data_IF_515704113746
#
_entry.id   IF_515704113746
#
_cell.length_a   1.000
_cell.length_b   1.000
_cell.length_c   1.000
_cell.angle_alpha   90.00
_cell.angle_beta   90.00
_cell.angle_gamma   90.00
#
_symmetry.space_group_name_H-M   'P 1'
#
loop_
_entity.id
_entity.type
_entity.pdbx_description
1 polymer ?
#
# COMPACT_ATOMS: atom_id res chain seq x y z
N UNK A 1 8.87 -27.40 -12.99
CA UNK A 1 8.28 -26.39 -12.49
C UNK A 1 7.96 -25.44 -12.83
N UNK A 2 6.56 -25.26 -12.68
CA UNK A 2 5.79 -23.91 -13.83
C UNK A 2 6.23 -22.69 -13.75
N UNK A 3 6.31 -21.81 -14.52
CA UNK A 3 6.59 -20.25 -14.70
C UNK A 3 5.05 -19.39 -13.37
N UNK A 4 4.10 -19.33 -13.65
CA UNK A 4 2.59 -19.24 -13.50
C UNK A 4 2.65 -19.12 -11.68
N UNK A 5 2.98 -20.37 -11.03
CA UNK A 5 3.26 -20.47 -9.84
C UNK A 5 4.22 -19.87 -9.03
N UNK A 6 5.47 -19.34 -9.64
CA UNK A 6 6.34 -18.44 -9.46
C UNK A 6 5.98 -17.22 -9.21
N UNK A 7 5.03 -16.39 -9.97
CA UNK A 7 4.66 -15.36 -10.43
C UNK A 7 3.47 -15.15 -9.28
N UNK A 8 2.73 -15.78 -9.17
CA UNK A 8 1.28 -16.05 -7.36
C UNK A 8 2.29 -16.00 -6.87
N UNK A 9 3.66 -16.87 -5.90
CA UNK A 9 3.89 -16.57 -5.52
C UNK A 9 4.50 -15.27 -4.87
N UNK A 10 5.41 -14.69 -5.87
CA UNK A 10 5.55 -13.33 -6.30
C UNK A 10 4.37 -12.53 -5.89
N UNK A 11 3.33 -12.60 -6.29
CA UNK A 11 2.39 -11.14 -5.68
C UNK A 11 1.71 -12.38 -4.08
N UNK A 12 1.71 -13.33 -3.96
CA UNK A 12 1.27 -13.29 -2.20
C UNK A 12 2.12 -12.97 -1.47
N UNK A 13 3.54 -12.69 -2.08
CA UNK A 13 4.49 -12.15 -1.01
C UNK A 13 4.65 -10.37 -1.02
N UNK A 14 4.03 -9.80 -2.05
CA UNK A 14 3.67 -8.37 -1.77
C UNK A 14 3.48 -8.07 -1.06
N UNK A 15 2.34 -8.29 0.22
CA UNK A 15 1.73 -7.70 0.96
C UNK A 15 2.76 -7.28 2.50
N UNK A 16 3.99 -8.28 2.26
CA UNK A 16 5.10 -8.20 2.98
C UNK A 16 6.28 -7.56 2.72
N UNK A 17 6.23 -7.44 1.14
CA UNK A 17 7.41 -6.44 0.62
C UNK A 17 6.51 -4.77 0.84
N UNK A 18 5.59 -5.15 0.77
CA UNK A 18 5.16 -3.23 0.99
C UNK A 18 4.94 -3.10 2.50
N UNK A 19 4.74 -3.82 3.33
CA UNK A 19 5.07 -3.58 4.72
C UNK A 19 6.84 -3.48 5.07
N UNK A 20 7.41 -4.34 4.73
CA UNK A 20 8.63 -3.74 4.92
C UNK A 20 9.41 -2.28 3.97
N UNK A 21 8.62 -2.42 2.92
CA UNK A 21 9.15 -0.88 2.16
C UNK A 21 8.87 0.62 3.05
N UNK A 22 7.46 0.18 3.61
CA UNK A 22 7.03 1.18 4.40
C UNK A 22 6.72 1.43 5.89
N UNK A 23 7.99 0.34 6.67
CA UNK A 23 8.18 0.54 8.11
C UNK A 23 9.07 1.17 8.42
N UNK A 24 10.09 1.87 7.63
CA UNK A 24 11.14 2.78 8.29
C UNK A 24 11.00 4.89 7.61
N UNK A 25 11.27 5.49 8.58
CA UNK A 25 10.78 6.64 8.51
C UNK A 25 10.71 7.04 7.54
N UNK A 26 11.38 6.88 5.85
CA UNK A 26 11.24 7.42 4.62
C UNK A 26 9.52 6.98 3.99
N UNK A 27 9.66 5.66 4.81
CA UNK A 27 8.38 5.04 4.04
C UNK A 27 7.38 5.74 5.10
N UNK A 28 7.08 6.01 5.98
CA UNK A 28 6.44 6.69 6.84
C UNK A 28 5.57 8.16 6.34
N UNK A 29 7.33 8.94 6.08
CA UNK A 29 7.08 10.39 5.40
C UNK A 29 6.23 10.35 3.83
N UNK A 30 6.53 9.10 2.83
CA UNK A 30 5.68 8.65 1.59
C UNK A 30 4.39 8.89 1.92
N UNK A 31 4.35 7.55 2.80
CA UNK A 31 2.58 7.33 3.09
C UNK A 31 1.98 8.47 3.80
N UNK A 32 2.58 9.39 4.46
CA UNK A 32 2.17 10.89 4.84
C UNK A 32 1.51 11.42 3.58
N UNK A 33 3.16 11.79 3.00
CA UNK A 33 2.51 12.21 1.79
C UNK A 33 1.41 12.09 1.00
N UNK A 34 1.15 10.94 0.76
CA UNK A 34 0.11 10.15 -0.62
C UNK A 34 -1.39 10.44 0.16
N UNK A 35 -1.28 10.43 1.55
CA UNK A 35 -2.40 10.02 2.43
C UNK A 35 -2.73 12.13 1.83
N UNK A 36 -2.05 12.81 1.97
CA UNK A 36 -2.15 14.13 2.21
C UNK A 36 -2.66 15.01 0.92
N UNK A 37 -1.97 14.23 -0.35
CA UNK A 37 -1.68 14.33 -1.90
C UNK A 37 -3.49 14.02 -2.38
N UNK A 38 -3.87 12.91 -1.86
CA UNK A 38 -5.00 12.28 -2.53
C UNK A 38 -6.30 11.46 -1.93
N UNK A 39 -5.58 11.33 -0.82
CA UNK A 39 -6.93 10.75 -0.12
C UNK A 39 -7.52 12.29 1.18
N UNK A 40 -6.59 12.78 1.51
CA UNK A 40 -7.02 14.37 2.08
C UNK A 40 -7.33 15.38 1.47
N UNK A 41 -7.17 15.35 0.16
CA UNK A 41 -7.20 16.52 -0.87
C UNK A 41 -8.81 16.50 -1.40
N UNK A 42 -9.01 17.83 -1.12
CA UNK A 42 -10.61 18.13 -1.38
C UNK A 42 -10.38 18.67 -2.49
N UNK A 43 -11.74 18.51 -3.64
CA UNK A 43 -11.60 19.24 -4.64
C UNK A 43 -13.26 20.53 -4.84
N UNK A 44 -12.68 21.47 -5.11
CA UNK A 44 -14.27 22.76 -5.27
C UNK A 44 -15.26 22.41 -5.78
N UNK A 45 -16.32 22.60 -5.55
CA UNK A 45 -17.83 22.31 -5.79
C UNK A 45 -17.83 22.79 -7.37
N UNK A 46 -17.33 23.55 -8.32
CA UNK A 46 -17.38 23.55 -8.92
C UNK A 46 -16.28 22.98 -10.14
N UNK A 47 -15.58 21.67 -9.09
CA UNK A 47 -14.65 20.58 -10.09
C UNK A 47 -15.39 19.90 -10.89
N UNK A 48 -14.62 20.03 -12.25
CA UNK A 48 -15.35 18.99 -13.46
C UNK A 48 -15.41 17.64 -12.90
N UNK A 49 -16.59 16.69 -13.30
CA UNK A 49 -16.04 15.23 -13.16
C UNK A 49 -15.21 14.90 -13.71
N UNK A 50 -14.32 14.69 -15.03
CA UNK A 50 -13.19 14.44 -15.16
C UNK A 50 -12.37 14.32 -13.91
N UNK A 51 -12.21 15.81 -13.07
CA UNK A 51 -10.88 15.78 -11.81
C UNK A 51 -11.56 15.18 -10.98
N UNK A 52 -12.94 14.70 -10.66
CA UNK A 52 -13.40 13.67 -9.63
C UNK A 52 -12.96 12.48 -10.41
N UNK A 53 -13.07 12.03 -11.09
CA UNK A 53 -13.07 10.71 -11.80
C UNK A 53 -11.15 10.40 -11.57
N UNK A 54 -10.26 11.19 -11.97
CA UNK A 54 -9.06 11.23 -11.79
C UNK A 54 -9.05 11.33 -10.34
N UNK A 55 -9.51 12.12 -9.27
CA UNK A 55 -8.70 12.16 -8.19
C UNK A 55 -9.44 10.89 -7.47
N UNK A 56 -10.29 10.15 -7.76
CA UNK A 56 -11.12 9.26 -7.01
C UNK A 56 -10.68 7.81 -7.67
N UNK A 57 -9.31 7.75 -8.94
CA UNK A 57 -8.36 6.81 -9.26
C UNK A 57 -7.28 6.70 -8.56
N UNK A 58 -6.86 8.00 -8.28
CA UNK A 58 -5.86 8.40 -7.53
C UNK A 58 -5.97 7.47 -5.78
N UNK A 59 -6.80 8.24 -5.40
CA UNK A 59 -7.34 7.67 -4.02
C UNK A 59 -7.71 5.82 -3.92
N UNK A 60 -8.30 5.57 -4.90
CA UNK A 60 -8.09 3.90 -4.69
C UNK A 60 -6.73 3.40 -4.94
N UNK A 61 -5.84 3.83 -5.81
CA UNK A 61 -4.17 3.16 -5.80
C UNK A 61 -3.88 3.41 -4.49
N UNK A 62 -3.39 4.81 -3.40
CA UNK A 62 -3.16 5.07 -2.10
C UNK A 62 -4.07 3.98 -1.32
N UNK A 63 -5.25 3.40 -1.42
CA UNK A 63 -6.23 3.18 -0.72
C UNK A 63 -5.78 1.66 -0.74
N UNK A 64 -5.20 1.31 -1.76
CA UNK A 64 -4.80 -0.49 -2.02
C UNK A 64 -3.45 -0.81 -1.12
N UNK A 65 -2.60 0.73 -1.88
CA UNK A 65 -1.25 0.42 -0.92
C UNK A 65 -1.29 0.23 0.65
N UNK A 66 -1.84 1.12 0.96
CA UNK A 66 -2.22 0.99 2.74
C UNK A 66 -2.93 -0.74 2.95
N UNK A 67 -3.86 -1.39 2.28
CA UNK A 67 -4.74 -1.92 2.12
C UNK A 67 -3.63 -3.61 2.14
N UNK A 68 -2.47 -3.05 1.35
CA UNK A 68 -1.25 -3.98 1.28
C UNK A 68 -0.45 -4.40 2.75
N UNK A 69 0.15 -2.62 3.13
CA UNK A 69 1.06 -2.71 4.17
C UNK A 69 0.44 -3.36 5.21
N UNK A 70 -1.47 -3.18 5.89
CA UNK A 70 -1.68 -3.73 7.08
C UNK A 70 -1.88 -5.06 6.65
N UNK A 71 -2.31 -5.60 5.57
CA UNK A 71 -1.99 -7.00 5.32
C UNK A 71 -0.77 -7.97 5.33
N UNK A 72 0.41 -6.39 4.82
CA UNK A 72 1.43 -8.02 5.23
C UNK A 72 2.02 -7.21 7.13
N UNK A 73 1.64 -6.16 6.91
CA UNK A 73 1.94 -6.29 8.73
C UNK A 73 1.03 -7.49 9.83
N UNK A 74 -0.09 -7.59 9.61
CA UNK A 74 -0.56 -8.98 10.31
C UNK A 74 0.28 -10.13 10.08
N UNK A 75 0.35 -10.27 8.81
CA UNK A 75 0.90 -11.35 8.60
C UNK A 75 2.41 -11.55 9.05
N UNK A 76 3.15 -10.21 9.47
CA UNK A 76 4.57 -10.20 10.10
C UNK A 76 4.00 -10.46 12.02
N UNK A 77 3.51 -10.62 12.46
CA UNK A 77 2.71 -10.75 13.71
C UNK A 77 3.96 -11.72 14.55
N UNK A 78 4.20 -12.12 15.95
CA UNK A 78 5.08 -12.05 16.53
C UNK A 78 5.88 -13.83 16.65
N UNK A 79 5.30 -14.47 15.79
CA UNK A 79 5.72 -16.02 15.50
C UNK A 79 6.37 -16.10 14.57
N UNK A 80 7.02 -14.87 13.89
CA UNK A 80 7.86 -15.02 12.79
C UNK A 80 9.44 -14.30 13.22
N UNK A 81 9.18 -14.10 14.45
CA UNK A 81 10.23 -13.34 14.86
C UNK A 81 11.00 -13.92 16.44
N UNK A 82 10.75 -15.28 16.11
CA UNK A 82 11.75 -16.25 17.83
C UNK A 82 12.07 -17.43 16.45
N UNK A 83 13.38 -17.29 15.86
CA UNK A 83 14.31 -18.68 15.91
C UNK A 83 15.67 -17.87 15.65
N UNK A 84 16.72 -18.31 16.34
CA UNK A 84 17.90 -17.82 16.34
C UNK A 84 18.41 -16.64 17.62
N UNK A 85 18.71 -17.76 18.50
CA UNK A 85 19.91 -16.80 19.33
C UNK A 85 19.34 -16.99 20.81
#
# INVERSE_FOLDING_TARGET
MHPQAQDRRSMDDLPVAFARCFSGTEGHQVLTALRRLYLERRLVPSARDAELWHLEGQRSVVAHIIAMIERGRAGLGPAKMSIHG
#
